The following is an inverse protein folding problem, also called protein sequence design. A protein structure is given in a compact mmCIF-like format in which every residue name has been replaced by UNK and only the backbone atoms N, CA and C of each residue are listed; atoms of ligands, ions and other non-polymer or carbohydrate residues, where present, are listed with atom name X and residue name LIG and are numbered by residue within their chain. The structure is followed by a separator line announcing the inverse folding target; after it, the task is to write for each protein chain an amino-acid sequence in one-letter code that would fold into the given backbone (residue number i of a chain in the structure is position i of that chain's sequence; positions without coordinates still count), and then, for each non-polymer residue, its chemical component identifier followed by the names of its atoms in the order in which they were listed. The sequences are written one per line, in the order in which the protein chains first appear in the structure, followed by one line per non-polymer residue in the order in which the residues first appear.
data_IF_418929139680
#
_entry.id   IF_418929139680
#
_cell.length_a   1.000
_cell.length_b   1.000
_cell.length_c   1.000
_cell.angle_alpha   90.00
_cell.angle_beta   90.00
_cell.angle_gamma   90.00
#
_symmetry.space_group_name_H-M   'P 1'
#
loop_
_entity.id
_entity.type
_entity.pdbx_description
1 polymer ?
#
# COMPACT_ATOMS: atom_id res chain seq x y z
N UNK A 1 -6.90 5.27 4.71
CA UNK A 1 -7.50 4.50 4.65
C UNK A 1 -7.34 4.13 6.11
N UNK A 2 -9.57 4.02 6.53
CA UNK A 2 -9.53 3.52 7.64
C UNK A 2 -9.17 1.91 7.94
N UNK A 3 -8.40 1.04 9.08
CA UNK A 3 -7.45 0.27 9.38
C UNK A 3 -8.61 -0.70 8.85
N UNK A 4 -9.78 -0.95 8.73
CA UNK A 4 -11.25 -1.57 8.75
C UNK A 4 -11.73 -2.17 7.53
N UNK A 5 -10.90 -1.38 6.54
CA UNK A 5 -11.32 -1.27 4.80
C UNK A 5 -11.54 -2.62 4.57
N UNK A 6 -12.07 -3.09 3.37
CA UNK A 6 -11.97 -4.59 3.33
C UNK A 6 -10.61 -4.62 2.11
N UNK A 7 -10.67 -3.75 1.67
CA UNK A 7 -9.15 -3.31 0.98
C UNK A 7 -7.94 -3.87 1.37
N UNK A 8 -7.95 -3.12 2.65
CA UNK A 8 -6.46 -3.70 3.22
C UNK A 8 -6.81 -4.71 3.98
N UNK A 9 -7.36 -4.91 4.53
CA UNK A 9 -7.75 -6.84 5.24
C UNK A 9 -7.35 -8.08 4.13
N UNK A 10 -8.04 -7.56 2.34
CA UNK A 10 -7.94 -8.71 1.57
C UNK A 10 -7.35 -8.18 0.35
N UNK A 11 -6.75 -7.33 0.58
CA UNK A 11 -5.33 -6.84 -1.00
C UNK A 11 -3.90 -5.73 -0.20
N UNK A 12 -4.73 -5.28 0.48
CA UNK A 12 -3.03 -4.78 1.19
C UNK A 12 -2.38 -5.71 1.81
N UNK A 13 -2.96 -6.42 2.98
CA UNK A 13 -2.18 -7.20 4.40
C UNK A 13 -1.89 -8.50 3.70
N UNK A 14 -2.23 -9.32 2.56
CA UNK A 14 -1.64 -10.32 2.40
C UNK A 14 -0.64 -10.23 1.31
N UNK A 15 -0.62 -8.89 0.48
CA UNK A 15 0.38 -8.53 -0.31
C UNK A 15 1.69 -8.25 0.50
N UNK A 16 1.22 -7.54 1.50
CA UNK A 16 2.65 -6.78 2.44
C UNK A 16 2.84 -7.96 2.67
N UNK A 17 2.28 -9.10 3.75
CA UNK A 17 2.72 -10.70 4.22
C UNK A 17 3.30 -11.07 2.91
N UNK A 18 2.92 -11.25 1.99
CA UNK A 18 3.76 -12.00 0.85
C UNK A 18 5.61 -11.72 0.54
N UNK A 19 5.25 -10.23 0.59
CA UNK A 19 6.66 -9.64 0.06
C UNK A 19 7.62 -9.40 1.62
N UNK A 20 6.82 -9.41 2.58
CA UNK A 20 7.61 -9.60 3.41
C UNK A 20 8.51 -10.65 3.92
N UNK A 21 7.90 -11.77 3.35
CA UNK A 21 8.10 -13.07 3.82
C UNK A 21 9.20 -13.22 2.42
N UNK A 22 8.77 -13.00 1.61
CA UNK A 22 9.92 -13.13 0.10
C UNK A 22 11.51 -12.53 0.27
N UNK A 23 10.94 -11.13 1.48
CA UNK A 23 12.41 -10.47 1.11
C UNK A 23 13.41 -10.60 2.55
N UNK A 24 14.37 -11.14 2.07
CA UNK A 24 15.87 -11.61 3.33
C UNK A 24 15.72 -10.25 3.91
N UNK A 25 16.74 -10.43 5.16
CA UNK A 25 16.49 -10.05 6.16
C UNK A 25 17.39 -8.27 5.97
N UNK A 26 18.01 -8.07 5.14
CA UNK A 26 18.97 -6.82 4.52
C UNK A 26 17.39 -5.41 3.82
N UNK A 27 16.23 -6.47 3.40
CA UNK A 27 15.41 -5.38 2.84
C UNK A 27 14.22 -5.16 3.29
N UNK A 28 13.75 -5.97 4.32
CA UNK A 28 12.88 -5.58 5.62
C UNK A 28 12.77 -4.76 5.54
N UNK A 29 13.72 -3.59 5.91
CA UNK A 29 13.33 -2.07 6.04
C UNK A 29 12.69 -0.83 5.93
N UNK A 30 13.61 -1.85 3.85
CA UNK A 30 13.17 -1.08 2.67
C UNK A 30 11.68 -1.21 2.26
N UNK A 31 11.15 -2.54 2.50
CA UNK A 31 10.25 -2.99 2.40
C UNK A 31 9.10 -2.25 3.43
N UNK A 32 9.31 -2.46 4.61
CA UNK A 32 8.77 -1.59 5.22
C UNK A 32 8.44 -0.51 5.57
N UNK A 33 9.37 0.52 4.90
CA UNK A 33 9.31 1.65 3.95
C UNK A 33 8.01 2.18 3.18
N UNK A 34 8.44 1.64 1.90
CA UNK A 34 7.77 1.13 0.59
C UNK A 34 6.46 0.61 1.36
N UNK A 35 5.93 -0.51 2.05
CA UNK A 35 4.96 -0.55 2.50
C UNK A 35 4.44 0.58 2.63
N UNK A 36 4.39 1.41 4.31
CA UNK A 36 4.04 2.29 4.93
C UNK A 36 3.78 3.38 3.92
N UNK A 37 4.78 3.53 2.97
CA UNK A 37 4.73 4.76 2.09
C UNK A 37 3.11 4.35 0.91
N UNK A 38 3.39 3.27 0.34
CA UNK A 38 1.85 2.62 -0.13
C UNK A 38 0.92 2.88 0.74
N UNK A 39 0.72 2.66 1.91
CA UNK A 39 -0.72 2.50 2.53
C UNK A 39 -1.19 3.73 2.93
N UNK A 40 -0.01 4.67 3.02
CA UNK A 40 -0.41 5.75 3.47
C UNK A 40 -0.96 7.07 1.70
N UNK A 41 -0.15 6.42 0.64
CA UNK A 41 -0.47 6.69 -0.60
C UNK A 41 -1.94 6.12 -0.95
N UNK A 42 -1.76 5.11 -0.88
CA UNK A 42 -3.28 4.12 -1.74
C UNK A 42 -4.77 5.33 -1.51
N UNK A 43 -4.82 5.88 -0.22
CA UNK A 43 -5.77 6.56 -0.75
C UNK A 43 -6.28 8.03 -1.85
N UNK A 44 -5.05 8.26 -2.39
CA UNK A 44 -4.51 9.34 -3.28
C UNK A 44 -4.16 9.44 -4.28
N UNK A 45 -4.46 8.13 -5.11
CA UNK A 45 -4.16 8.04 -6.60
C UNK A 45 -5.42 8.42 -7.88
N UNK A 46 -6.46 7.73 -6.99
CA UNK A 46 -8.00 8.11 -7.41
C UNK A 46 -8.24 9.76 -7.45
N UNK A 47 -7.84 10.33 -6.53
CA UNK A 47 -8.04 11.88 -6.72
C UNK A 47 -7.48 12.25 -8.06
N UNK A 48 -6.18 12.04 -8.11
CA UNK A 48 -5.05 12.63 -9.18
C UNK A 48 -5.98 12.26 -10.59
N UNK A 49 -6.37 11.14 -10.64
CA UNK A 49 -6.87 10.55 -12.04
C UNK A 49 -8.23 10.93 -12.07
N UNK A 50 -9.53 11.43 -10.83
CA UNK A 50 -10.46 12.10 -10.82
C UNK A 50 -10.05 13.61 -11.57
N UNK A 51 -9.14 14.07 -10.99
CA UNK A 51 -8.64 15.81 -10.88
C UNK A 51 -8.55 15.90 -12.65
N UNK A 52 -7.50 14.75 -13.37
CA UNK A 52 -6.98 14.88 -14.43
C UNK A 52 -8.87 14.03 -15.30
N UNK A 53 -9.05 14.02 -15.20
CA UNK A 53 -10.57 13.46 -15.99
C UNK A 53 -11.51 14.24 -16.22
N UNK A 54 -11.65 14.81 -15.19
CA UNK A 54 -12.24 16.83 -14.95
C UNK A 54 -11.82 17.68 -15.74
N UNK A 55 -10.09 18.04 -15.79
CA UNK A 55 -10.10 18.95 -16.36
C UNK A 55 -9.64 18.48 -17.46
#
# INVERSE_FOLDING_TARGET
MVFSSNVFLFLFLPIFLGLYYLSGQRYRNLLLLLASYVFYAWWRVDFLALFAAVT
#
